data_IF_410008854841
#
_entry.id   IF_410008854841
#
_cell.length_a   1.000
_cell.length_b   1.000
_cell.length_c   1.000
_cell.angle_alpha   90.00
_cell.angle_beta   90.00
_cell.angle_gamma   90.00
#
_symmetry.space_group_name_H-M   'P 1'
#
loop_
_entity.id
_entity.type
_entity.pdbx_description
1 polymer ?
#
# COMPACT_ATOMS: atom_id res chain seq x y z
N UNK A 1 20.51 -22.54 8.82
CA UNK A 1 19.81 -22.36 7.75
C UNK A 1 19.15 -21.03 7.61
N UNK A 2 19.34 -20.52 7.04
CA UNK A 2 19.51 -18.41 6.83
C UNK A 2 18.12 -19.02 6.24
N UNK A 3 17.15 -18.32 6.78
CA UNK A 3 15.32 -18.64 6.70
C UNK A 3 15.57 -17.68 5.04
N UNK A 4 14.84 -17.88 3.77
CA UNK A 4 14.94 -17.79 2.43
C UNK A 4 14.68 -16.11 2.90
N UNK A 5 15.34 -15.13 2.38
CA UNK A 5 15.05 -14.12 2.22
C UNK A 5 14.09 -13.80 1.30
N UNK A 6 12.72 -13.09 2.04
CA UNK A 6 11.84 -13.18 1.46
C UNK A 6 11.84 -12.12 0.18
N UNK A 7 11.10 -12.92 -0.88
CA UNK A 7 11.69 -12.44 -2.53
C UNK A 7 10.96 -11.28 -2.33
N UNK A 8 11.95 -10.18 -2.75
CA UNK A 8 11.83 -8.37 -3.28
C UNK A 8 10.68 -8.54 -3.95
N UNK A 9 9.97 -8.56 -3.61
CA UNK A 9 8.37 -8.21 -3.93
C UNK A 9 8.45 -6.99 -3.93
N UNK A 10 8.56 -6.49 -5.13
CA UNK A 10 8.49 -4.48 -5.72
C UNK A 10 7.29 -4.10 -5.94
N UNK A 11 6.58 -3.19 -5.28
CA UNK A 11 5.02 -3.19 -5.02
C UNK A 11 3.97 -4.04 -5.22
N UNK A 12 4.50 -5.35 -4.22
CA UNK A 12 3.60 -6.29 -3.89
C UNK A 12 3.90 -7.40 -5.87
N UNK A 13 4.38 -6.88 -6.84
CA UNK A 13 4.99 -7.93 -7.40
C UNK A 13 6.63 -8.40 -7.74
N UNK A 14 6.52 -9.86 -7.88
CA UNK A 14 7.86 -10.26 -8.12
C UNK A 14 8.60 -10.17 -9.46
N UNK A 15 10.12 -9.66 -9.71
CA UNK A 15 10.40 -9.28 -10.88
C UNK A 15 10.20 -10.52 -12.14
N UNK A 16 10.82 -11.37 -11.55
CA UNK A 16 10.25 -13.03 -12.61
C UNK A 16 9.01 -13.33 -12.48
N UNK A 17 8.20 -12.80 -11.99
CA UNK A 17 6.49 -13.45 -12.77
C UNK A 17 6.47 -12.61 -13.90
N UNK A 18 5.47 -13.54 -14.39
CA UNK A 18 4.44 -12.52 -15.89
C UNK A 18 3.70 -11.66 -15.48
N UNK A 19 3.72 -11.23 -14.47
CA UNK A 19 2.34 -9.95 -14.08
C UNK A 19 3.42 -8.76 -14.09
N UNK A 20 4.96 -8.80 -13.96
CA UNK A 20 5.60 -7.96 -13.62
C UNK A 20 6.15 -7.45 -15.76
N UNK A 21 5.93 -8.38 -16.12
CA UNK A 21 6.52 -8.43 -17.65
C UNK A 21 5.15 -7.52 -18.14
N UNK A 22 3.99 -8.16 -17.97
CA UNK A 22 2.83 -7.88 -18.68
C UNK A 22 2.41 -6.15 -18.22
N UNK A 23 3.31 -5.95 -17.20
CA UNK A 23 2.49 -4.37 -16.72
C UNK A 23 3.59 -3.54 -17.13
N UNK A 24 5.00 -4.25 -17.48
CA UNK A 24 5.92 -3.06 -18.16
C UNK A 24 5.76 -3.20 -19.65
N UNK A 25 4.87 -3.97 -20.22
CA UNK A 25 4.81 -4.21 -21.40
C UNK A 25 3.54 -2.93 -21.55
N UNK A 26 2.88 -2.93 -20.42
CA UNK A 26 1.63 -1.86 -20.93
C UNK A 26 2.27 -0.31 -20.13
N UNK A 27 3.48 -0.08 -20.15
CA UNK A 27 4.17 1.47 -19.75
C UNK A 27 4.06 1.44 -18.37
N UNK A 28 3.79 0.36 -17.66
CA UNK A 28 3.95 0.90 -16.30
C UNK A 28 5.71 0.70 -15.71
N UNK A 29 6.00 1.72 -15.17
CA UNK A 29 7.37 1.63 -14.62
C UNK A 29 7.41 0.86 -12.83
N UNK A 30 8.96 0.59 -12.92
CA UNK A 30 8.89 -0.54 -11.53
C UNK A 30 8.74 0.79 -10.40
N UNK A 31 8.05 0.85 -8.93
CA UNK A 31 7.98 1.69 -8.01
C UNK A 31 6.65 2.68 -8.91
N UNK A 32 6.22 2.58 -9.86
CA UNK A 32 5.15 4.02 -9.90
C UNK A 32 3.39 3.39 -8.91
N UNK A 33 2.56 4.21 -8.98
CA UNK A 33 1.40 3.60 -8.72
C UNK A 33 0.66 3.55 -9.91
N UNK A 34 -0.63 3.26 -10.48
CA UNK A 34 -1.51 2.61 -11.38
C UNK A 34 -2.17 4.39 -11.71
N UNK A 35 -2.44 3.82 -13.07
CA UNK A 35 -3.26 4.98 -13.06
C UNK A 35 -2.75 5.90 -13.65
N UNK A 36 -3.88 7.27 -14.53
CA UNK A 36 -3.12 7.93 -15.19
C UNK A 36 -1.69 9.10 -14.85
N UNK A 37 -2.21 9.23 -13.66
CA UNK A 37 -1.13 10.56 -13.06
C UNK A 37 -0.26 9.27 -11.74
N UNK A 38 -0.57 8.35 -11.74
CA UNK A 38 0.76 7.15 -10.79
C UNK A 38 -0.01 7.47 -9.61
N UNK A 39 -1.14 7.69 -9.57
CA UNK A 39 -1.70 8.30 -8.29
C UNK A 39 -2.32 7.02 -7.15
N UNK A 40 -2.17 5.83 -7.99
CA UNK A 40 -2.32 4.73 -7.02
C UNK A 40 -1.70 3.98 -6.04
N UNK A 41 -2.09 3.21 -5.56
CA UNK A 41 -1.16 2.44 -4.35
C UNK A 41 0.07 1.95 -4.92
N UNK A 42 1.05 1.94 -3.85
CA UNK A 42 2.71 1.78 -4.41
C UNK A 42 2.72 0.42 -3.58
N UNK A 43 2.05 -0.07 -3.09
CA UNK A 43 2.22 -1.24 -2.22
C UNK A 43 0.83 -2.19 -1.23
N UNK A 44 0.86 -3.43 -0.78
CA UNK A 44 -0.05 -3.85 -0.59
C UNK A 44 -1.07 -3.09 0.66
N UNK A 45 -2.24 -2.58 0.85
CA UNK A 45 -2.95 -1.82 2.02
C UNK A 45 -3.02 -3.34 2.86
N UNK A 46 -2.61 -3.01 4.26
CA UNK A 46 -2.31 -4.11 5.37
C UNK A 46 -3.94 -3.89 6.18
N UNK A 47 -5.25 -4.68 5.82
CA UNK A 47 -6.26 -4.91 6.55
C UNK A 47 -5.53 -5.08 7.93
N UNK A 48 -5.85 -4.14 8.61
CA UNK A 48 -5.92 -3.78 10.86
C UNK A 48 -7.34 -4.59 10.33
N UNK A 49 -6.97 -5.32 11.80
CA UNK A 49 -7.73 -6.23 12.47
C UNK A 49 -8.55 -5.17 13.65
N UNK A 50 -9.89 -5.30 14.30
CA UNK A 50 -9.90 -4.68 15.05
C UNK A 50 -10.45 -3.57 15.29
N UNK A 51 -12.04 -3.16 15.40
CA UNK A 51 -11.99 -1.98 16.08
C UNK A 51 -12.29 -2.19 17.09
N UNK A 52 -11.33 -1.49 18.01
CA UNK A 52 -11.54 -1.80 19.58
C UNK A 52 -12.62 -0.70 20.04
N UNK A 53 -13.31 -0.77 21.28
CA UNK A 53 -14.53 0.51 21.09
C UNK A 53 -13.93 1.83 21.97
N UNK A 54 -13.98 3.11 20.77
CA UNK A 54 -13.20 4.45 21.76
C UNK A 54 -11.77 4.40 20.70
N UNK A 55 -11.71 4.15 19.60
CA UNK A 55 -10.73 4.76 18.58
C UNK A 55 -11.48 5.56 17.55
N UNK A 56 -11.28 6.75 17.45
CA UNK A 56 -11.67 7.98 16.56
C UNK A 56 -12.77 9.07 17.29
N UNK A 57 -12.78 9.26 18.46
CA UNK A 57 -13.90 10.32 18.79
C UNK A 57 -12.64 10.96 19.89
N UNK A 58 -11.74 11.79 19.56
CA UNK A 58 -10.97 12.55 19.87
C UNK A 58 -10.76 13.40 19.28
N UNK A 59 -11.40 14.52 19.08
CA UNK A 59 -11.22 16.16 18.82
C UNK A 59 -12.21 16.97 18.45
N UNK A 60 -13.47 17.24 19.14
CA UNK A 60 -14.10 18.24 19.19
C UNK A 60 -15.17 18.43 20.59
N UNK A 61 -14.25 19.05 21.39
CA UNK A 61 -14.42 20.10 22.54
C UNK A 61 -13.36 20.90 23.22
N UNK A 62 -12.90 21.71 22.21
CA UNK A 62 -11.92 22.75 22.48
C UNK A 62 -12.63 24.37 21.89
N UNK A 63 -13.38 24.82 21.74
CA UNK A 63 -13.63 25.87 21.73
C UNK A 63 -15.28 26.57 21.72
N UNK A 64 -16.10 26.40 22.97
CA UNK A 64 -17.15 27.10 23.31
C UNK A 64 -16.57 28.13 24.28
N UNK A 65 -16.20 29.18 24.61
CA UNK A 65 -15.71 29.73 25.63
C UNK A 65 -17.11 30.74 25.42
N UNK A 66 -17.82 30.79 26.85
CA UNK A 66 -19.17 31.65 26.87
C UNK A 66 -18.42 33.24 27.59
#
# INVERSE_FOLDING_TARGET
MAAPEAPLCYVGVARKSAAFRLMKQMGWEEGEGLGKEKQGIKGHAKRLYGWEEGEGLEKEKQGIKG
#
